data_IF_709628171256
#
_entry.id   IF_709628171256
#
_cell.length_a   1.000
_cell.length_b   1.000
_cell.length_c   1.000
_cell.angle_alpha   90.00
_cell.angle_beta   90.00
_cell.angle_gamma   90.00
#
_symmetry.space_group_name_H-M   'P 1'
#
loop_
_entity.id
_entity.type
_entity.pdbx_description
1 polymer ?
#
# COMPACT_ATOMS: atom_id res chain seq x y z
N UNK A 1 17.82 -67.68 6.22
CA UNK A 1 17.99 -66.63 6.68
C UNK A 1 17.28 -65.12 6.13
N UNK A 2 15.74 -65.09 6.82
CA UNK A 2 14.87 -64.13 6.54
C UNK A 2 15.35 -62.77 7.08
N UNK A 3 15.78 -62.00 6.89
CA UNK A 3 16.30 -60.44 6.70
C UNK A 3 15.24 -59.44 6.84
N UNK A 4 14.46 -59.37 8.04
CA UNK A 4 12.81 -58.30 7.81
C UNK A 4 13.56 -56.80 7.56
N UNK A 5 13.04 -56.66 6.19
CA UNK A 5 13.08 -55.67 5.28
C UNK A 5 11.75 -54.88 6.72
N UNK A 6 12.65 -54.11 7.87
CA UNK A 6 12.19 -52.98 8.64
C UNK A 6 12.00 -52.00 7.58
N UNK A 7 10.56 -51.57 6.58
CA UNK A 7 10.21 -50.34 6.95
C UNK A 7 10.21 -49.37 7.34
N UNK A 8 10.89 -48.32 7.42
CA UNK A 8 10.83 -47.17 8.27
C UNK A 8 9.37 -46.33 8.04
N UNK A 9 8.32 -46.83 8.85
CA UNK A 9 7.30 -45.48 8.30
C UNK A 9 7.41 -44.42 8.51
N UNK A 10 8.63 -43.67 7.72
CA UNK A 10 8.13 -42.26 7.72
C UNK A 10 6.96 -41.63 7.86
N UNK A 11 6.69 -41.81 9.48
CA UNK A 11 6.31 -41.43 10.10
C UNK A 11 6.59 -39.98 9.66
N UNK A 12 5.42 -39.21 8.88
CA UNK A 12 5.64 -37.73 8.06
C UNK A 12 5.52 -37.02 9.58
N UNK A 13 6.15 -37.20 10.75
CA UNK A 13 6.39 -36.21 11.66
C UNK A 13 6.51 -34.83 10.86
N UNK A 14 5.15 -34.40 11.00
CA UNK A 14 5.49 -32.83 10.26
C UNK A 14 6.91 -31.89 10.73
N UNK A 15 7.19 -31.89 9.67
CA UNK A 15 8.84 -31.38 10.03
C UNK A 15 9.40 -29.91 11.11
N UNK A 16 7.54 -29.60 10.77
CA UNK A 16 7.15 -27.96 11.52
C UNK A 16 6.94 -27.99 12.61
N UNK A 17 6.54 -29.30 13.61
CA UNK A 17 6.18 -29.63 14.89
C UNK A 17 7.20 -30.00 15.39
N UNK A 18 8.95 -29.58 15.24
CA UNK A 18 9.90 -29.77 15.96
C UNK A 18 9.78 -28.40 16.62
N UNK A 19 10.18 -28.87 18.14
CA UNK A 19 10.47 -27.93 19.23
C UNK A 19 11.83 -26.90 18.65
N UNK A 20 12.37 -27.05 18.05
CA UNK A 20 13.61 -26.19 17.27
C UNK A 20 13.01 -25.04 16.55
N UNK A 21 11.63 -24.89 15.67
CA UNK A 21 10.59 -24.21 15.18
C UNK A 21 10.23 -22.98 16.31
N UNK A 22 9.87 -23.57 17.59
CA UNK A 22 9.11 -22.96 18.73
C UNK A 22 9.00 -21.44 18.37
N UNK A 23 10.51 -21.01 18.83
CA UNK A 23 10.07 -19.75 18.68
C UNK A 23 10.54 -18.80 17.37
N UNK A 24 10.74 -19.61 15.87
CA UNK A 24 10.22 -18.93 14.62
C UNK A 24 8.75 -19.29 14.46
N UNK A 25 7.59 -20.34 14.84
CA UNK A 25 6.11 -20.22 14.91
C UNK A 25 5.87 -18.92 16.05
N UNK A 26 5.96 -18.98 17.42
CA UNK A 26 5.78 -17.56 18.02
C UNK A 26 5.99 -16.42 17.62
N UNK A 27 6.93 -16.08 16.31
CA UNK A 27 7.48 -14.70 15.72
C UNK A 27 6.05 -14.61 14.57
N UNK A 28 5.69 -15.75 14.07
CA UNK A 28 4.62 -15.71 12.54
C UNK A 28 3.59 -15.16 13.83
N UNK A 29 3.55 -16.13 14.68
CA UNK A 29 2.10 -15.94 15.64
C UNK A 29 1.88 -14.32 15.98
N UNK A 30 3.12 -13.67 16.17
CA UNK A 30 2.93 -12.10 16.38
C UNK A 30 2.54 -11.46 14.99
N UNK A 31 3.34 -11.53 14.15
CA UNK A 31 3.35 -11.48 12.97
C UNK A 31 1.72 -11.26 12.41
N UNK A 32 1.08 -12.55 12.21
CA UNK A 32 0.21 -12.69 11.66
C UNK A 32 -0.87 -12.45 12.94
N UNK A 33 -0.78 -12.03 14.13
CA UNK A 33 -1.67 -11.40 15.26
C UNK A 33 -2.33 -9.79 14.37
N UNK A 34 -1.61 -9.25 13.75
CA UNK A 34 -2.32 -7.84 13.31
C UNK A 34 -3.55 -8.02 12.16
N UNK A 35 -2.91 -8.91 11.13
CA UNK A 35 -4.39 -8.88 10.02
C UNK A 35 -5.04 -10.13 10.84
N UNK A 36 -5.02 -10.92 11.37
CA UNK A 36 -5.98 -11.54 12.38
C UNK A 36 -6.74 -10.74 12.84
N UNK A 37 -6.24 -9.85 13.87
CA UNK A 37 -7.12 -8.79 14.86
C UNK A 37 -8.15 -8.15 13.56
N UNK A 38 -7.32 -7.63 12.64
CA UNK A 38 -7.84 -6.99 11.59
C UNK A 38 -9.25 -7.07 11.02
N UNK A 39 -8.96 -8.56 10.18
CA UNK A 39 -9.82 -9.54 9.52
C UNK A 39 -11.33 -9.51 10.33
N UNK A 40 -10.98 -9.82 11.60
CA UNK A 40 -11.79 -9.91 12.58
C UNK A 40 -12.74 -8.78 12.90
N UNK A 41 -12.03 -7.56 12.81
CA UNK A 41 -12.83 -6.00 13.34
C UNK A 41 -13.38 -5.54 11.65
N UNK A 42 -12.59 -6.01 10.90
CA UNK A 42 -13.45 -5.61 9.79
C UNK A 42 -14.66 -6.20 9.24
N UNK A 43 -14.75 -7.47 9.74
CA UNK A 43 -15.69 -8.65 9.49
C UNK A 43 -16.97 -7.96 10.14
N UNK A 44 -16.75 -7.50 11.98
CA UNK A 44 -17.77 -6.87 12.37
C UNK A 44 -18.17 -6.04 12.07
N UNK A 45 -16.99 -5.09 11.58
CA UNK A 45 -17.57 -3.60 11.29
C UNK A 45 -18.44 -3.89 9.94
N UNK A 46 -18.43 -4.76 9.04
CA UNK A 46 -19.26 -5.16 7.51
C UNK A 46 -20.67 -5.82 8.21
N UNK A 47 -20.61 -6.38 9.31
CA UNK A 47 -21.77 -6.95 10.19
C UNK A 47 -22.66 -5.94 10.76
N UNK A 48 -22.09 -5.28 11.15
CA UNK A 48 -22.28 -3.97 11.61
C UNK A 48 -23.30 -2.79 10.63
N UNK A 49 -22.27 -2.71 9.56
CA UNK A 49 -22.97 -1.76 9.00
C UNK A 49 -23.70 -2.20 7.55
N UNK A 50 -23.80 -3.25 7.21
CA UNK A 50 -24.68 -4.37 6.61
C UNK A 50 -25.75 -5.50 6.93
N UNK A 51 -25.79 -5.56 7.94
CA UNK A 51 -26.55 -6.29 9.24
C UNK A 51 -26.78 -8.05 8.46
N UNK A 52 -27.11 -9.43 9.43
CA UNK A 52 -27.06 -10.22 9.07
C UNK A 52 -28.47 -10.83 7.90
N UNK A 53 -28.66 -9.56 6.84
CA UNK A 53 -29.42 -9.59 5.83
C UNK A 53 -28.77 -9.74 4.26
N UNK A 54 -27.52 -9.90 4.47
CA UNK A 54 -26.60 -10.50 2.92
C UNK A 54 -26.91 -11.77 2.78
N UNK A 55 -26.96 -12.76 3.87
CA UNK A 55 -27.31 -14.16 3.09
C UNK A 55 -28.85 -14.60 3.74
N UNK A 56 -29.50 -14.89 3.64
CA UNK A 56 -30.63 -15.34 3.52
C UNK A 56 -30.98 -16.20 2.10
N UNK A 57 -30.46 -17.43 1.59
CA UNK A 57 -31.07 -18.00 0.69
C UNK A 57 -32.43 -18.62 0.95
N UNK A 58 -33.24 -18.82 0.07
CA UNK A 58 -33.23 -19.00 -1.29
C UNK A 58 -34.58 -18.86 -1.84
N UNK A 59 -34.92 -18.34 -2.87
CA UNK A 59 -35.39 -18.02 -4.17
C UNK A 59 -35.12 -18.83 -5.05
N UNK A 60 -35.89 -19.83 -5.48
CA UNK A 60 -34.81 -20.48 -7.14
C UNK A 60 -34.71 -19.73 -8.42
N UNK A 61 -32.89 -19.05 -8.10
CA UNK A 61 -32.47 -18.54 -9.29
C UNK A 61 -31.79 -19.47 -9.78
N UNK A 62 -32.08 -19.73 -11.32
CA UNK A 62 -31.33 -20.43 -12.16
C UNK A 62 -29.93 -20.17 -12.13
N UNK A 63 -28.59 -20.84 -11.58
CA UNK A 63 -27.50 -20.43 -11.48
C UNK A 63 -26.76 -20.29 -12.61
N UNK A 64 -26.49 -19.43 -12.96
CA UNK A 64 -25.55 -19.52 -14.15
C UNK A 64 -23.94 -19.92 -14.14
N UNK A 65 -24.18 -20.86 -14.40
CA UNK A 65 -22.52 -21.56 -13.92
C UNK A 65 -21.10 -20.95 -14.09
N UNK A 66 -20.60 -21.39 -12.94
CA UNK A 66 -19.63 -20.50 -13.13
C UNK A 66 -18.36 -20.89 -14.09
N UNK A 67 -18.79 -21.63 -15.05
CA UNK A 67 -17.99 -22.10 -16.22
C UNK A 67 -18.14 -21.32 -17.25
N UNK A 68 -18.90 -20.39 -17.27
CA UNK A 68 -18.85 -19.02 -18.32
C UNK A 68 -17.80 -17.90 -18.65
N UNK A 69 -17.25 -17.78 -17.18
CA UNK A 69 -16.09 -16.53 -16.55
C UNK A 69 -14.74 -17.62 -17.25
N UNK A 70 -14.50 -18.86 -17.52
CA UNK A 70 -13.44 -19.59 -17.31
C UNK A 70 -13.43 -19.82 -19.31
N UNK A 71 -14.54 -19.23 -20.43
CA UNK A 71 -13.73 -18.86 -21.63
C UNK A 71 -13.20 -18.12 -22.01
N UNK A 72 -12.09 -18.48 -22.75
CA UNK A 72 -10.80 -17.85 -23.22
C UNK A 72 -11.72 -16.47 -24.70
N UNK A 73 -12.32 -16.81 -24.80
CA UNK A 73 -13.50 -15.92 -26.16
C UNK A 73 -13.79 -14.44 -24.89
N UNK A 74 -14.45 -14.84 -23.66
CA UNK A 74 -14.92 -13.74 -22.92
C UNK A 74 -14.00 -13.11 -22.23
N UNK A 75 -12.63 -13.26 -22.19
CA UNK A 75 -11.37 -12.80 -21.40
C UNK A 75 -10.93 -11.67 -22.86
N UNK A 76 -10.91 -12.55 -24.10
CA UNK A 76 -9.91 -11.81 -25.50
C UNK A 76 -11.25 -10.78 -25.25
N UNK A 77 -12.55 -10.81 -25.61
CA UNK A 77 -13.61 -9.58 -25.27
C UNK A 77 -13.11 -8.66 -24.59
N UNK A 78 -13.28 -8.80 -23.26
CA UNK A 78 -13.20 -7.46 -22.14
C UNK A 78 -11.48 -7.19 -22.83
N UNK A 79 -10.67 -7.96 -22.63
CA UNK A 79 -9.58 -6.86 -23.36
C UNK A 79 -9.57 -6.28 -24.18
N UNK A 80 -10.40 -6.43 -25.39
CA UNK A 80 -10.76 -5.58 -26.68
C UNK A 80 -11.38 -4.30 -26.30
N UNK A 81 -12.02 -4.43 -25.20
CA UNK A 81 -13.63 -3.85 -24.81
C UNK A 81 -12.76 -3.18 -24.07
N UNK A 82 -11.43 -2.91 -23.00
CA UNK A 82 -10.65 -1.72 -22.03
C UNK A 82 -9.97 -1.27 -23.12
N UNK A 83 -9.07 -1.83 -24.00
CA UNK A 83 -8.19 -1.37 -24.90
C UNK A 83 -8.86 -0.44 -25.46
N UNK A 84 -9.91 -0.33 -26.11
CA UNK A 84 -11.13 0.47 -27.23
C UNK A 84 -11.55 1.55 -25.78
N UNK A 85 -11.53 1.23 -25.02
CA UNK A 85 -12.40 2.45 -23.39
C UNK A 85 -11.08 3.39 -23.22
N UNK A 86 -9.95 2.80 -23.07
CA UNK A 86 -8.85 3.58 -22.92
C UNK A 86 -8.04 4.48 -24.18
N UNK A 87 -8.59 3.86 -25.47
CA UNK A 87 -7.89 4.86 -26.58
C UNK A 87 -9.36 5.79 -26.49
N UNK A 88 -10.35 5.81 -26.17
CA UNK A 88 -11.67 6.83 -26.28
C UNK A 88 -11.21 7.93 -25.14
N UNK A 89 -10.63 7.39 -24.06
CA UNK A 89 -10.77 7.98 -22.56
C UNK A 89 -9.09 8.92 -22.91
N UNK A 90 -7.95 8.68 -24.08
CA UNK A 90 -6.62 9.45 -25.06
C UNK A 90 -7.66 10.45 -25.06
N UNK A 91 -8.45 10.46 -26.18
CA UNK A 91 -9.25 11.02 -27.33
C UNK A 91 -10.11 12.59 -26.49
N UNK A 92 -10.71 11.92 -25.00
CA UNK A 92 -11.65 13.04 -24.24
C UNK A 92 -10.60 13.89 -23.49
N UNK A 93 -9.17 13.73 -23.04
CA UNK A 93 -8.04 14.32 -22.48
C UNK A 93 -7.06 14.91 -23.41
N UNK A 94 -7.37 16.10 -24.42
CA UNK A 94 -7.07 16.82 -24.82
C UNK A 94 -6.20 18.03 -24.24
N UNK A 95 -7.12 18.46 -23.43
CA UNK A 95 -6.76 19.89 -22.40
C UNK A 95 -5.78 19.91 -21.33
N UNK A 96 -5.66 18.33 -20.36
CA UNK A 96 -4.58 18.62 -19.56
C UNK A 96 -3.28 18.13 -19.10
N UNK A 97 -2.76 17.99 -21.06
CA UNK A 97 -1.33 17.47 -20.55
C UNK A 97 -0.26 18.46 -20.59
N UNK A 98 -0.38 20.17 -20.83
CA UNK A 98 0.16 20.71 -20.19
C UNK A 98 0.19 21.21 -19.07
N UNK A 99 -0.70 20.67 -18.04
CA UNK A 99 -0.46 20.83 -16.28
C UNK A 99 0.22 19.42 -15.77
N UNK A 100 -0.03 18.14 -16.53
CA UNK A 100 0.77 17.23 -15.88
C UNK A 100 2.27 17.39 -16.69
N UNK A 101 2.71 17.72 -17.55
CA UNK A 101 4.51 17.62 -18.19
C UNK A 101 4.88 18.75 -17.55
N UNK A 102 4.66 19.86 -16.70
CA UNK A 102 5.16 20.59 -15.99
C UNK A 102 5.47 20.22 -14.66
N UNK A 103 5.07 19.19 -14.32
CA UNK A 103 5.22 18.38 -13.04
C UNK A 103 6.67 17.41 -13.15
N UNK A 104 6.78 17.05 -14.20
CA UNK A 104 8.03 15.75 -14.42
C UNK A 104 9.29 16.53 -15.45
N UNK A 105 8.66 17.98 -15.76
CA UNK A 105 10.02 19.06 -15.89
C UNK A 105 10.80 19.74 -14.34
N UNK A 106 11.88 18.93 -14.08
CA UNK A 106 12.79 19.11 -13.31
C UNK A 106 13.46 19.96 -14.28
N UNK A 107 13.21 21.40 -13.67
CA UNK A 107 13.37 22.76 -14.16
C UNK A 107 15.36 22.57 -14.16
N UNK A 108 15.97 22.25 -14.95
CA UNK A 108 17.52 22.10 -15.22
C UNK A 108 17.60 24.35 -14.97
N UNK A 109 16.85 25.00 -14.99
CA UNK A 109 16.65 26.22 -15.10
C UNK A 109 16.96 26.89 -13.85
N UNK A 110 17.46 27.67 -13.01
CA UNK A 110 17.50 27.86 -11.70
C UNK A 110 15.64 28.98 -11.78
N UNK A 111 15.14 28.54 -10.42
CA UNK A 111 14.15 29.36 -10.57
C UNK A 111 14.29 30.64 -10.74
N UNK A 112 13.63 31.17 -12.04
CA UNK A 112 13.68 32.58 -12.19
C UNK A 112 13.22 33.76 -10.99
N UNK A 113 12.58 33.50 -10.01
CA UNK A 113 12.02 34.17 -8.68
C UNK A 113 12.79 33.03 -7.33
N UNK A 114 13.01 33.93 -6.47
CA UNK A 114 13.48 33.43 -5.24
C UNK A 114 12.83 32.65 -4.44
N UNK A 115 13.01 31.17 -4.28
CA UNK A 115 12.22 30.72 -3.68
C UNK A 115 11.98 31.28 -2.37
N UNK A 116 10.44 31.14 -2.12
CA UNK A 116 10.01 32.33 -1.02
C UNK A 116 9.95 33.93 -1.02
N UNK A 117 10.10 34.15 -2.08
CA UNK A 117 9.70 35.81 -2.25
C UNK A 117 8.24 35.99 -2.28
N UNK A 118 7.24 35.10 -3.18
CA UNK A 118 6.22 35.40 -3.23
C UNK A 118 5.55 34.95 -1.84
N UNK A 119 5.78 34.36 -1.10
CA UNK A 119 5.35 33.78 0.06
C UNK A 119 5.86 35.00 0.91
N UNK A 120 6.55 35.68 0.77
CA UNK A 120 7.00 36.73 1.88
C UNK A 120 6.19 38.03 1.41
N UNK A 121 6.07 38.29 0.43
CA UNK A 121 5.27 39.30 0.06
C UNK A 121 3.75 39.00 -0.13
N UNK A 122 3.28 37.59 0.36
CA UNK A 122 2.18 37.25 0.83
C UNK A 122 1.97 37.80 2.34
N UNK A 123 3.11 36.99 2.80
CA UNK A 123 2.86 36.92 4.58
C UNK A 123 3.14 38.14 4.95
N UNK A 124 3.41 38.79 4.22
CA UNK A 124 3.50 41.10 4.54
C UNK A 124 2.59 41.54 4.11
N UNK A 125 1.48 40.98 3.25
CA UNK A 125 0.08 41.34 3.18
C UNK A 125 -0.89 40.92 3.90
N UNK A 126 -0.67 39.91 4.54
CA UNK A 126 -1.93 38.91 5.58
C UNK A 126 -1.72 39.68 6.58
N UNK A 127 -0.36 39.65 7.02
CA UNK A 127 -0.05 39.78 8.69
C UNK A 127 0.56 40.87 8.74
N UNK A 128 0.99 41.65 7.84
CA UNK A 128 1.62 42.97 8.08
C UNK A 128 2.78 43.00 9.38
N UNK A 129 3.27 44.02 9.86
CA UNK A 129 4.08 43.57 10.80
C UNK A 129 4.79 42.03 11.60
N UNK A 130 3.59 41.23 11.78
CA UNK A 130 3.64 40.35 12.72
C UNK A 130 4.42 39.21 11.66
N UNK A 131 4.23 39.68 10.47
CA UNK A 131 4.58 38.48 8.97
C UNK A 131 5.59 37.47 9.98
N UNK A 132 6.92 38.44 10.16
CA UNK A 132 8.24 38.05 10.34
C UNK A 132 7.50 36.58 11.84
N UNK A 133 6.99 37.06 12.61
CA UNK A 133 6.41 36.38 14.07
C UNK A 133 5.91 35.22 13.82
N UNK A 134 4.69 35.04 12.33
CA UNK A 134 3.67 34.23 12.14
C UNK A 134 4.86 33.00 11.24
N UNK A 135 5.78 33.53 10.18
CA UNK A 135 6.39 32.73 9.72
C UNK A 135 7.21 31.88 10.48
N UNK A 136 8.00 32.76 11.85
CA UNK A 136 8.71 31.75 12.80
C UNK A 136 7.90 30.48 13.33
N UNK A 137 6.79 31.20 13.64
CA UNK A 137 6.15 30.31 14.59
C UNK A 137 5.49 28.98 13.73
N UNK A 138 5.38 29.21 12.27
CA UNK A 138 5.18 28.33 11.65
C UNK A 138 6.53 27.06 11.58
N UNK A 139 7.63 27.65 10.75
CA UNK A 139 8.87 27.15 10.63
C UNK A 139 9.18 26.19 11.96
N UNK A 140 9.05 26.96 13.22
CA UNK A 140 9.03 26.30 14.30
C UNK A 140 8.19 25.15 14.95
N UNK A 141 7.17 24.90 14.01
CA UNK A 141 6.24 23.90 13.66
C UNK A 141 6.58 22.92 12.97
N UNK A 142 7.10 23.07 11.93
CA UNK A 142 7.59 22.52 10.80
C UNK A 142 9.03 21.71 11.23
N UNK A 143 9.51 22.80 11.50
CA UNK A 143 11.22 21.82 13.16
C UNK A 143 10.65 20.51 13.49
N UNK A 144 9.55 20.84 14.16
CA UNK A 144 9.49 20.16 15.50
C UNK A 144 8.89 18.59 14.75
N UNK A 145 7.59 18.94 13.80
CA UNK A 145 7.06 18.06 13.07
C UNK A 145 8.20 16.95 12.04
N UNK A 146 9.51 17.59 11.39
CA UNK A 146 10.64 16.63 10.54
C UNK A 146 11.32 16.25 11.91
N UNK A 147 11.69 16.83 12.98
CA UNK A 147 12.64 16.03 13.95
C UNK A 147 11.91 15.11 14.47
N UNK A 148 10.34 14.89 15.07
CA UNK A 148 9.45 13.58 15.20
C UNK A 148 9.65 12.69 13.98
N UNK A 149 9.43 13.01 12.73
CA UNK A 149 9.24 12.44 11.78
C UNK A 149 11.04 11.79 11.59
N UNK A 150 11.79 12.15 11.58
CA UNK A 150 13.21 11.54 10.82
C UNK A 150 13.70 10.40 12.11
N UNK A 151 13.17 11.51 13.57
CA UNK A 151 13.58 10.31 14.81
C UNK A 151 12.98 8.91 14.67
N UNK A 152 11.61 8.91 14.26
CA UNK A 152 10.83 7.80 13.70
C UNK A 152 11.07 7.55 12.78
N UNK A 153 11.64 8.01 11.51
CA UNK A 153 11.91 7.21 10.34
C UNK A 153 13.43 6.64 10.18
N UNK A 154 14.00 7.10 10.55
CA UNK A 154 15.86 6.96 10.56
C UNK A 154 16.09 5.54 10.87
N UNK A 155 15.82 4.72 9.81
CA UNK A 155 16.53 3.41 9.55
C UNK A 155 17.63 3.05 10.70
N UNK A 156 17.58 2.34 12.07
CA UNK A 156 19.12 1.80 11.61
C UNK A 156 19.87 1.19 10.76
N UNK A 157 20.78 2.07 10.31
CA UNK A 157 21.76 1.49 9.41
C UNK A 157 22.14 -0.18 9.82
N UNK A 158 22.32 -0.60 8.63
CA UNK A 158 22.59 -2.27 8.64
C UNK A 158 24.12 -1.59 8.94
N UNK A 159 25.14 -2.51 9.52
CA UNK A 159 26.55 -2.24 9.92
C UNK A 159 27.19 -1.95 8.73
N UNK A 160 27.93 -1.40 7.92
CA UNK A 160 28.64 -0.89 7.10
C UNK A 160 30.18 -1.99 6.90
N UNK A 161 29.89 -2.41 6.38
CA UNK A 161 30.73 -3.91 6.49
C UNK A 161 32.11 -3.44 5.72
N UNK A 162 33.02 -2.57 5.87
CA UNK A 162 34.36 -2.19 4.90
C UNK A 162 34.71 -3.55 3.78
N UNK A 163 34.07 -2.90 3.04
CA UNK A 163 34.79 -3.87 1.41
C UNK A 163 36.74 -3.30 1.56
N UNK A 164 36.77 -4.41 1.67
CA UNK A 164 38.39 -4.00 0.91
C UNK A 164 38.36 -4.70 -0.49
N UNK A 165 38.71 -3.81 -1.03
CA UNK A 165 39.10 -3.84 -2.44
C UNK A 165 40.62 -3.86 -2.83
#
# INVERSE_FOLDING_TARGET
CHFPIHHPEFTVMSWFSCPVYSRYWQHYWQAMAWPQRHRRAYRKALEAAYGPCCYQEEGPCDQPRYADWSSAETTRQYFAQTERHREELKNYMPADQDLHSFSLRSSVAPPLERPGERRTAEMKKLYGGDAAKIMAMEAAMQLNFERNCDLKKQPKYWPVIPLKL
#
